data_IF_504533873634
#
_entry.id   IF_504533873634
#
_cell.length_a   1.000
_cell.length_b   1.000
_cell.length_c   1.000
_cell.angle_alpha   90.00
_cell.angle_beta   90.00
_cell.angle_gamma   90.00
#
_symmetry.space_group_name_H-M   'P 1'
#
loop_
_entity.id
_entity.type
_entity.pdbx_description
1 polymer ?
#
# COMPACT_ATOMS: atom_id res chain seq x y z
N UNK A 1 -17.86 -6.13 -7.49
CA UNK A 1 -17.94 -6.53 -6.10
C UNK A 1 -16.33 -7.33 -5.63
N UNK A 2 -16.08 -8.57 -6.12
CA UNK A 2 -14.96 -9.47 -5.59
C UNK A 2 -13.84 -8.48 -5.42
N UNK A 3 -12.98 -7.89 -6.31
CA UNK A 3 -12.07 -6.66 -6.33
C UNK A 3 -11.86 -5.53 -4.90
N UNK A 4 -13.33 -5.29 -4.59
CA UNK A 4 -13.46 -3.86 -4.24
C UNK A 4 -13.85 -5.12 -2.12
N UNK A 5 -14.31 -5.88 -2.10
CA UNK A 5 -13.67 -7.15 -1.11
C UNK A 5 -12.52 -7.16 -0.42
N UNK A 6 -11.54 -7.62 -1.76
CA UNK A 6 -10.08 -8.38 -1.70
C UNK A 6 -9.51 -6.79 -1.01
N UNK A 7 -9.69 -5.06 -1.70
CA UNK A 7 -8.74 -4.03 -1.44
C UNK A 7 -9.15 -4.23 -0.06
N UNK A 8 -10.66 -4.19 0.27
CA UNK A 8 -10.98 -3.66 1.94
C UNK A 8 -9.85 -4.59 2.82
N UNK A 9 -10.24 -5.88 2.77
CA UNK A 9 -10.25 -6.74 3.24
C UNK A 9 -8.08 -6.46 3.67
N UNK A 10 -7.60 -6.78 2.82
CA UNK A 10 -6.07 -6.05 1.95
C UNK A 10 -5.89 -5.14 3.33
N UNK A 11 -6.56 -3.83 2.90
CA UNK A 11 -6.46 -2.86 4.08
C UNK A 11 -6.43 -2.61 5.81
N UNK A 12 -7.42 -3.47 5.46
CA UNK A 12 -8.06 -3.90 7.02
C UNK A 12 -6.79 -4.77 7.97
N UNK A 13 -6.55 -5.60 7.22
CA UNK A 13 -5.32 -7.06 7.93
C UNK A 13 -4.01 -5.76 8.05
N UNK A 14 -3.48 -4.86 6.80
CA UNK A 14 -2.88 -3.67 7.30
C UNK A 14 -2.56 -2.98 8.39
N UNK A 15 -4.19 -2.05 8.40
CA UNK A 15 -4.30 -1.62 9.48
C UNK A 15 -4.02 -2.03 11.13
N UNK A 16 -4.87 -3.37 10.87
CA UNK A 16 -4.68 -4.13 12.07
C UNK A 16 -3.12 -4.34 12.59
N UNK A 17 -2.61 -4.85 11.56
CA UNK A 17 -0.96 -5.06 11.55
C UNK A 17 -0.31 -3.73 12.36
N UNK A 18 -0.43 -2.88 11.90
CA UNK A 18 0.15 -1.72 12.29
C UNK A 18 -0.07 -1.03 13.70
N UNK A 19 -1.65 -1.24 13.80
CA UNK A 19 -2.21 -0.64 15.25
C UNK A 19 -1.30 -1.74 16.37
N UNK A 20 -1.53 -2.90 15.37
CA UNK A 20 -0.85 -3.78 17.00
C UNK A 20 0.58 -3.92 17.11
N UNK A 21 1.35 -2.92 15.95
CA UNK A 21 2.70 -3.17 16.16
C UNK A 21 2.66 -1.91 16.69
N UNK A 22 2.28 -0.52 16.70
CA UNK A 22 2.25 0.36 18.11
C UNK A 22 1.81 0.09 18.78
N UNK A 23 0.66 -0.71 19.43
CA UNK A 23 -0.30 -0.72 20.56
C UNK A 23 1.27 -2.12 21.35
N UNK A 24 2.17 -2.36 21.26
CA UNK A 24 2.70 -3.32 21.31
C UNK A 24 4.03 -2.76 21.98
N UNK A 25 4.44 -1.58 21.66
CA UNK A 25 5.11 -0.87 22.22
C UNK A 25 4.77 0.33 23.13
N UNK A 26 3.56 -0.09 23.14
CA UNK A 26 2.81 1.18 24.36
C UNK A 26 1.80 0.54 25.98
N UNK A 27 1.46 -1.01 25.32
CA UNK A 27 0.91 -1.62 26.02
C UNK A 27 1.29 -3.13 25.66
N UNK A 28 0.67 -4.00 27.16
CA UNK A 28 0.90 -5.17 26.62
C UNK A 28 -0.11 -5.99 25.77
N UNK A 29 0.22 -6.61 24.41
CA UNK A 29 -0.66 -7.01 23.74
C UNK A 29 -1.72 -8.18 23.96
N UNK A 30 -1.24 -8.55 25.20
CA UNK A 30 -2.50 -9.46 25.82
C UNK A 30 -3.83 -9.03 26.46
N UNK A 31 -3.97 -8.33 26.61
CA UNK A 31 -4.90 -7.34 26.80
C UNK A 31 -6.23 -6.91 26.16
N UNK A 32 -5.66 -6.58 24.60
CA UNK A 32 -6.47 -5.85 23.57
C UNK A 32 -7.05 -6.95 23.00
N UNK A 33 -8.95 -6.88 23.49
CA UNK A 33 -9.79 -7.46 22.82
C UNK A 33 -9.68 -7.09 21.26
N UNK A 34 -9.55 -8.73 20.97
CA UNK A 34 -9.22 -8.71 18.83
C UNK A 34 -10.77 -8.09 18.39
N UNK A 35 -11.75 -8.11 19.37
CA UNK A 35 -13.49 -7.96 18.31
C UNK A 35 -13.18 -6.52 18.40
N UNK A 36 -13.20 -5.90 19.73
CA UNK A 36 -13.02 -4.62 19.71
C UNK A 36 -12.13 -3.80 18.58
N UNK A 37 -10.85 -4.32 18.74
CA UNK A 37 -9.93 -3.86 17.65
C UNK A 37 -10.21 -3.51 16.32
N UNK A 38 -11.07 -4.97 15.95
CA UNK A 38 -11.25 -5.18 14.38
C UNK A 38 -12.64 -4.35 14.38
N UNK A 39 -13.66 -4.49 15.04
CA UNK A 39 -14.55 -3.37 15.04
C UNK A 39 -13.99 -1.84 15.25
N UNK A 40 -13.21 -1.33 15.56
CA UNK A 40 -12.68 0.12 15.75
C UNK A 40 -11.87 0.44 14.41
N UNK A 41 -11.27 -0.52 13.84
CA UNK A 41 -10.85 -0.45 12.31
C UNK A 41 -11.77 -0.30 11.77
N UNK A 42 -12.77 -1.25 11.70
CA UNK A 42 -14.04 -1.08 10.10
C UNK A 42 -15.01 0.03 10.55
N UNK A 43 -14.97 0.83 11.44
CA UNK A 43 -15.68 2.16 11.87
C UNK A 43 -14.70 3.35 11.80
N UNK A 44 -13.19 3.29 11.97
CA UNK A 44 -12.48 4.08 11.13
C UNK A 44 -12.82 4.54 9.76
N UNK A 45 -12.06 2.65 9.06
CA UNK A 45 -12.28 2.77 7.65
C UNK A 45 -14.00 3.43 7.03
N UNK A 46 -14.87 2.91 7.86
CA UNK A 46 -15.97 3.34 7.26
C UNK A 46 -16.29 5.20 7.36
N UNK A 47 -15.65 5.51 8.80
CA UNK A 47 -15.84 7.46 8.94
C UNK A 47 -15.08 8.05 8.14
N UNK A 48 -13.69 7.47 7.70
CA UNK A 48 -12.97 8.29 6.91
C UNK A 48 -13.11 8.03 5.31
N UNK A 49 -13.91 7.14 4.71
CA UNK A 49 -14.59 6.99 3.91
C UNK A 49 -15.47 7.88 3.43
N UNK A 50 -16.37 8.21 4.61
CA UNK A 50 -17.59 9.36 4.58
C UNK A 50 -16.95 10.35 4.56
N UNK A 51 -16.05 10.90 5.49
CA UNK A 51 -15.52 12.23 5.09
C UNK A 51 -14.96 12.46 3.81
N UNK A 52 -14.42 11.37 3.53
CA UNK A 52 -13.70 11.87 2.36
C UNK A 52 -15.11 12.28 0.98
N UNK A 53 -15.39 10.90 1.10
CA UNK A 53 -16.81 11.77 -0.35
C UNK A 53 -17.28 12.86 -0.04
N UNK A 54 -17.37 13.19 1.35
CA UNK A 54 -18.39 14.57 1.64
C UNK A 54 -17.33 15.64 1.50
N UNK A 55 -16.06 15.76 1.46
CA UNK A 55 -15.24 16.75 0.90
C UNK A 55 -14.99 17.06 -0.20
N UNK A 56 -15.74 15.72 -1.15
CA UNK A 56 -14.98 16.36 -2.88
C UNK A 56 -13.92 16.33 -3.34
N UNK A 57 -13.18 15.86 -2.34
CA UNK A 57 -11.23 15.96 -2.81
C UNK A 57 -11.19 15.25 -3.94
N UNK A 58 -10.74 15.82 -4.97
CA UNK A 58 -10.08 15.23 -6.39
C UNK A 58 -9.35 14.01 -6.22
N UNK A 59 -10.27 12.70 -6.61
CA UNK A 59 -9.68 11.45 -6.82
C UNK A 59 -8.64 11.46 -7.40
N UNK A 60 -8.67 12.61 -8.34
CA UNK A 60 -7.52 12.56 -9.92
C UNK A 60 -5.97 12.39 -8.97
N UNK A 61 -6.28 13.42 -7.67
CA UNK A 61 -4.77 14.17 -7.47
C UNK A 61 -4.31 12.74 -6.29
N UNK A 62 -5.28 11.77 -5.85
CA UNK A 62 -4.90 10.64 -5.16
C UNK A 62 -4.42 9.60 -6.48
N UNK A 63 -4.85 9.54 -7.30
CA UNK A 63 -4.63 8.55 -8.41
C UNK A 63 -3.00 8.81 -8.86
N UNK A 64 -2.68 9.97 -9.19
CA UNK A 64 -1.76 10.69 -9.51
C UNK A 64 -0.23 10.36 -8.63
N UNK A 65 -0.74 10.74 -7.42
CA UNK A 65 0.17 9.98 -6.32
C UNK A 65 0.05 8.26 -6.40
N UNK A 66 -1.09 7.98 -6.25
CA UNK A 66 -0.98 6.23 -6.13
C UNK A 66 -0.30 5.97 -7.14
N UNK A 67 -0.11 6.37 -8.57
CA UNK A 67 0.85 5.47 -9.41
C UNK A 67 2.25 5.44 -9.38
N UNK A 68 3.29 6.57 -8.65
CA UNK A 68 4.18 6.27 -8.83
C UNK A 68 4.81 5.72 -7.12
N UNK A 69 3.95 6.26 -5.97
CA UNK A 69 3.81 4.68 -5.13
C UNK A 69 3.89 3.20 -5.31
N UNK A 70 2.71 2.86 -6.48
CA UNK A 70 2.31 1.52 -6.90
C UNK A 70 3.87 1.02 -7.37
N UNK A 71 4.55 1.94 -8.33
CA UNK A 71 5.36 1.72 -8.96
C UNK A 71 6.60 1.21 -8.34
N UNK A 72 7.29 2.33 -6.93
CA UNK A 72 8.15 2.29 -5.57
C UNK A 72 7.64 0.50 -5.40
N UNK A 73 6.61 0.55 -4.66
CA UNK A 73 6.08 -0.66 -3.84
C UNK A 73 6.05 -1.88 -4.90
N UNK A 74 5.67 -1.98 -5.62
CA UNK A 74 5.62 -3.02 -6.60
C UNK A 74 7.01 -3.76 -7.58
N UNK A 75 7.42 -2.56 -8.04
CA UNK A 75 8.68 -2.74 -9.11
C UNK A 75 10.19 -2.43 -8.48
N UNK A 76 10.63 -1.31 -7.41
CA UNK A 76 11.55 -1.14 -6.86
C UNK A 76 12.11 -1.50 -5.87
N UNK A 77 10.93 -1.45 -5.04
CA UNK A 77 11.71 -2.49 -3.62
C UNK A 77 11.98 -4.06 -4.27
N UNK A 78 11.26 -4.94 -5.12
CA UNK A 78 11.28 -6.12 -5.12
C UNK A 78 12.90 -6.04 -5.84
N UNK A 79 13.13 -5.27 -6.40
CA UNK A 79 14.59 -4.72 -7.79
C UNK A 79 15.61 -4.91 -6.62
N UNK A 80 15.05 -3.98 -5.49
CA UNK A 80 16.38 -3.63 -5.10
C UNK A 80 16.52 -4.76 -3.80
N UNK A 81 15.42 -5.78 -3.13
CA UNK A 81 15.69 -6.80 -2.46
C UNK A 81 16.57 -7.48 -3.25
N UNK A 82 15.89 -8.36 -4.91
CA UNK A 82 16.80 -9.14 -5.56
C UNK A 82 18.58 -9.09 -5.15
N UNK A 83 18.72 -7.61 -5.22
CA UNK A 83 20.23 -7.16 -5.33
C UNK A 83 20.72 -7.15 -4.14
N UNK A 84 20.21 -6.96 -2.78
CA UNK A 84 20.74 -6.93 -1.53
C UNK A 84 20.74 -8.48 -0.82
N UNK A 85 19.71 -9.52 -1.12
CA UNK A 85 19.29 -10.63 -0.43
C UNK A 85 20.10 -11.97 -1.30
N UNK A 86 20.93 -12.08 -0.73
CA UNK A 86 21.93 -13.41 -1.54
C UNK A 86 20.58 -14.55 -2.15
N UNK A 87 19.52 -14.81 -1.28
CA UNK A 87 18.74 -15.81 -1.86
C UNK A 87 18.07 -15.91 -2.91
N UNK A 88 17.69 -14.29 -3.28
CA UNK A 88 17.10 -14.08 -4.68
C UNK A 88 18.36 -14.15 -6.06
N UNK A 89 19.39 -13.85 -5.40
CA UNK A 89 20.46 -14.39 -6.43
C UNK A 89 19.78 -14.93 -8.01
N UNK A 90 18.89 -15.89 -7.86
CA UNK A 90 18.84 -16.86 -9.22
C UNK A 90 17.65 -16.04 -9.97
N UNK A 91 17.17 -15.22 -9.46
CA UNK A 91 16.54 -14.40 -9.81
C UNK A 91 17.15 -13.05 -10.69
N UNK A 92 18.25 -13.75 -10.60
CA UNK A 92 18.49 -11.66 -11.66
C UNK A 92 18.89 -11.86 -12.79
N UNK A 93 18.40 -11.36 -13.78
CA UNK A 93 18.72 -11.17 -14.99
C UNK A 93 17.99 -9.88 -15.27
N UNK A 94 18.10 -10.41 -16.89
CA UNK A 94 17.41 -9.21 -18.09
C UNK A 94 16.05 -8.97 -17.59
N UNK A 95 15.21 -10.11 -16.55
CA UNK A 95 14.23 -9.86 -16.75
C UNK A 95 13.90 -8.64 -15.20
N UNK A 96 14.30 -8.63 -14.31
CA UNK A 96 14.50 -7.71 -12.85
C UNK A 96 14.69 -6.60 -13.62
N UNK A 97 15.53 -6.15 -14.41
CA UNK A 97 16.20 -5.45 -14.91
C UNK A 97 15.08 -4.18 -16.08
N UNK A 98 14.17 -5.33 -16.63
CA UNK A 98 13.08 -5.09 -16.87
C UNK A 98 11.56 -4.48 -16.00
N UNK A 99 11.81 -4.84 -14.98
CA UNK A 99 10.69 -4.45 -13.83
C UNK A 99 11.37 -3.18 -13.65
N UNK A 100 12.46 -3.11 -13.08
CA UNK A 100 13.07 -1.51 -12.69
C UNK A 100 12.62 -0.76 -13.90
N UNK A 101 12.74 -0.89 -15.31
CA UNK A 101 12.30 -0.18 -16.23
C UNK A 101 10.63 0.58 -16.04
N UNK A 102 10.28 -0.59 -16.18
CA UNK A 102 8.41 -0.16 -15.55
C UNK A 102 8.13 0.15 -14.34
N UNK A 103 8.80 -0.05 -13.40
CA UNK A 103 8.94 0.84 -11.95
C UNK A 103 8.82 2.14 -12.19
N UNK A 104 9.95 2.67 -12.78
CA UNK A 104 10.39 4.26 -13.73
C UNK A 104 9.53 4.56 -14.38
N UNK A 105 8.80 4.20 -15.24
CA UNK A 105 7.81 4.61 -16.37
C UNK A 105 6.87 4.82 -15.49
N UNK A 106 6.32 3.68 -14.41
CA UNK A 106 5.18 4.17 -13.76
C UNK A 106 5.12 5.41 -12.38
N UNK A 107 6.29 5.43 -12.60
CA UNK A 107 6.74 6.94 -11.80
C UNK A 107 6.99 8.10 -12.18
N UNK A 108 6.80 7.99 -13.56
CA UNK A 108 7.11 9.40 -14.76
C UNK A 108 5.42 8.92 -14.89
N UNK A 109 4.74 8.14 -15.07
CA UNK A 109 3.25 8.61 -15.57
C UNK A 109 2.50 9.69 -15.58
N UNK A 110 2.47 10.49 -14.24
CA UNK A 110 2.01 11.54 -13.45
C UNK A 110 2.89 12.77 -14.53
N UNK A 111 4.05 12.44 -14.61
CA UNK A 111 4.53 13.75 -15.31
C UNK A 111 4.26 13.53 -16.92
N UNK A 112 4.09 13.00 -17.32
CA UNK A 112 3.53 12.37 -18.72
C UNK A 112 2.19 12.83 -19.09
N UNK A 113 1.58 12.90 -17.98
CA UNK A 113 0.10 13.14 -18.34
C UNK A 113 0.15 15.11 -17.47
N UNK A 114 1.12 15.65 -17.70
CA UNK A 114 1.45 17.14 -17.67
C UNK A 114 1.52 17.60 -18.60
N UNK A 115 2.65 17.10 -19.26
CA UNK A 115 3.01 17.40 -21.18
C UNK A 115 2.01 17.37 -22.33
N UNK A 116 0.85 16.03 -21.78
CA UNK A 116 -0.47 16.09 -22.42
C UNK A 116 -1.34 17.00 -22.14
#
# INVERSE_FOLDING_TARGET
LTAFFGIYLGFHEALKGIVLNVLSRIMDVKNVNPLLLTSGICVFIVVTLVIWVSFRVSVLVFFQLGSPLYGIVACIIPFFLIYKVAQLEKLRGLKTWLILLYGILLCLSPLLKLIE
#
